data_IF_397944351618
#
_entry.id   IF_397944351618
#
_cell.length_a   1.000
_cell.length_b   1.000
_cell.length_c   1.000
_cell.angle_alpha   90.00
_cell.angle_beta   90.00
_cell.angle_gamma   90.00
#
_symmetry.space_group_name_H-M   'P 1'
#
loop_
_entity.id
_entity.type
_entity.pdbx_description
1 polymer ?
#
# COMPACT_ATOMS: atom_id res chain seq x y z
N UNK A 1 -18.32 -71.50 -13.53
CA UNK A 1 -19.69 -71.72 -12.44
C UNK A 1 -19.32 -71.06 -11.43
N UNK A 2 -20.39 -70.19 -11.06
CA UNK A 2 -21.14 -70.01 -9.73
C UNK A 2 -20.22 -70.39 -8.45
N UNK A 3 -20.66 -69.31 -7.36
CA UNK A 3 -21.39 -68.38 -7.25
C UNK A 3 -20.69 -67.84 -5.88
N UNK A 4 -21.09 -66.66 -5.43
CA UNK A 4 -21.34 -66.32 -3.81
C UNK A 4 -21.47 -66.79 -2.75
N UNK A 5 -20.90 -66.63 -1.80
CA UNK A 5 -21.27 -66.47 -0.13
C UNK A 5 -20.38 -65.85 0.90
N UNK A 6 -20.92 -64.38 1.22
CA UNK A 6 -20.22 -63.99 2.27
C UNK A 6 -20.41 -64.49 3.83
N UNK A 7 -19.98 -64.13 4.78
CA UNK A 7 -19.44 -64.12 5.93
C UNK A 7 -18.17 -64.17 6.47
N UNK A 8 -17.40 -63.16 7.55
CA UNK A 8 -17.91 -62.78 8.52
C UNK A 8 -17.00 -61.67 9.09
N UNK A 9 -17.69 -60.67 9.41
CA UNK A 9 -17.21 -59.24 10.88
C UNK A 9 -15.40 -58.63 10.35
N UNK A 10 -15.99 -57.43 9.65
CA UNK A 10 -15.17 -56.55 10.02
C UNK A 10 -15.64 -55.66 10.65
N UNK A 11 -14.96 -55.56 11.82
CA UNK A 11 -15.32 -54.25 12.82
C UNK A 11 -14.52 -53.42 12.62
N UNK A 12 -15.48 -52.93 12.11
CA UNK A 12 -14.63 -51.12 11.89
C UNK A 12 -15.23 -50.60 12.95
N UNK A 13 -14.50 -50.36 13.50
CA UNK A 13 -14.56 -49.19 14.87
C UNK A 13 -14.41 -47.57 14.36
N UNK A 14 -15.72 -47.29 14.32
CA UNK A 14 -15.65 -45.97 13.82
C UNK A 14 -15.62 -45.15 15.37
N UNK A 15 -14.31 -45.21 15.31
CA UNK A 15 -13.55 -43.83 16.35
C UNK A 15 -14.31 -42.26 15.51
N UNK A 16 -15.42 -41.69 15.95
CA UNK A 16 -15.85 -40.49 15.59
C UNK A 16 -14.95 -39.18 16.13
N UNK A 17 -13.46 -39.05 15.48
CA UNK A 17 -12.73 -38.03 15.37
C UNK A 17 -13.40 -36.33 15.31
N UNK A 18 -14.66 -36.12 16.20
CA UNK A 18 -14.93 -34.82 16.54
C UNK A 18 -13.90 -34.31 17.53
N UNK A 19 -12.65 -33.96 16.98
CA UNK A 19 -11.70 -33.53 17.69
C UNK A 19 -12.14 -31.94 17.73
N UNK A 20 -12.99 -31.59 19.03
CA UNK A 20 -13.37 -30.18 19.51
C UNK A 20 -11.97 -29.46 19.35
N UNK A 21 -11.79 -28.68 18.35
CA UNK A 21 -10.74 -27.57 18.33
C UNK A 21 -11.30 -26.03 19.56
N UNK A 22 -11.31 -27.45 20.77
CA UNK A 22 -11.59 -26.40 22.16
C UNK A 22 -10.49 -25.85 22.74
N UNK A 23 -10.37 -24.45 22.60
CA UNK A 23 -9.47 -23.61 23.21
C UNK A 23 -8.07 -24.19 23.77
N UNK A 24 -7.15 -24.08 22.93
CA UNK A 24 -6.01 -23.74 22.96
C UNK A 24 -5.34 -22.29 23.47
N UNK A 25 -6.48 -21.53 23.33
CA UNK A 25 -5.99 -20.10 24.08
C UNK A 25 -6.44 -20.29 25.46
N UNK A 26 -5.12 -20.60 26.60
CA UNK A 26 -4.62 -20.50 27.77
C UNK A 26 -4.79 -18.88 27.61
N UNK A 27 -5.58 -18.18 27.89
CA UNK A 27 -5.38 -16.51 28.07
C UNK A 27 -6.59 -16.50 29.41
N UNK A 28 -6.07 -16.77 30.35
CA UNK A 28 -6.27 -16.54 31.66
C UNK A 28 -5.07 -15.28 32.43
N UNK A 29 -5.24 -13.83 32.25
CA UNK A 29 -4.63 -12.76 32.96
C UNK A 29 -3.66 -12.35 31.98
N UNK A 30 -3.02 -12.58 30.83
CA UNK A 30 -1.89 -12.55 30.08
C UNK A 30 -2.52 -11.07 29.78
N UNK A 31 -1.61 -9.94 29.36
CA UNK A 31 -1.55 -8.76 28.61
C UNK A 31 -0.71 -8.79 27.78
N UNK A 32 -1.15 -8.33 26.36
CA UNK A 32 -0.92 -8.48 25.18
C UNK A 32 -0.21 -7.30 24.79
N UNK A 33 0.71 -7.36 24.12
CA UNK A 33 0.87 -6.25 22.80
C UNK A 33 0.41 -6.59 21.62
N UNK A 34 -0.55 -6.09 20.80
CA UNK A 34 -1.79 -6.07 19.94
C UNK A 34 -1.52 -4.87 18.74
N UNK A 35 -1.97 -4.99 17.58
CA UNK A 35 -1.94 -4.70 16.71
C UNK A 35 -3.76 -3.74 16.91
N UNK A 36 -3.53 -2.51 17.27
CA UNK A 36 -5.18 -2.12 17.15
C UNK A 36 -5.85 -1.50 15.78
N UNK A 37 -6.57 -1.88 15.15
CA UNK A 37 -6.93 -1.55 13.35
C UNK A 37 -7.47 0.28 13.71
N UNK A 38 -6.79 0.81 13.02
CA UNK A 38 -7.38 2.53 12.89
C UNK A 38 -7.15 2.76 11.47
N UNK A 39 -7.53 3.62 11.00
CA UNK A 39 -7.56 4.09 9.43
C UNK A 39 -9.16 3.65 8.52
N UNK A 40 -9.19 4.18 6.92
CA UNK A 40 -10.03 4.11 6.40
C UNK A 40 -10.31 2.58 5.73
N UNK A 41 -11.61 2.28 5.12
CA UNK A 41 -11.69 0.81 4.50
C UNK A 41 -10.49 1.46 3.20
N UNK A 42 -9.32 0.10 3.11
CA UNK A 42 -8.33 -0.12 2.16
C UNK A 42 -7.07 1.31 2.43
N UNK A 43 -7.00 1.80 3.31
CA UNK A 43 -5.95 2.05 4.30
C UNK A 43 -6.15 2.09 5.26
N UNK A 44 -5.42 1.07 5.81
CA UNK A 44 -4.89 0.59 7.74
C UNK A 44 -4.17 1.07 7.73
N UNK A 45 -3.97 1.74 9.20
CA UNK A 45 -3.34 2.37 10.36
C UNK A 45 -3.31 1.46 11.42
N UNK A 46 -2.19 0.96 11.99
CA UNK A 46 -1.98 0.17 13.04
C UNK A 46 -1.42 1.03 14.34
N UNK A 47 -2.30 0.98 15.41
CA UNK A 47 -1.82 1.63 16.69
C UNK A 47 -1.22 0.27 17.44
N UNK A 48 0.45 0.50 18.20
CA UNK A 48 0.62 -0.66 18.58
C UNK A 48 -0.12 -0.56 20.36
N UNK A 49 -0.66 -1.16 21.04
CA UNK A 49 -1.35 -1.05 21.97
C UNK A 49 -0.83 -2.59 23.04
N UNK A 50 -1.10 -2.12 24.38
CA UNK A 50 -0.98 -2.90 25.47
C UNK A 50 -2.27 -3.30 25.85
N UNK A 51 -2.78 -4.04 26.10
CA UNK A 51 -4.37 -4.34 26.47
C UNK A 51 -4.56 -5.98 27.02
N UNK A 52 -5.33 -5.91 28.01
CA UNK A 52 -5.94 -7.38 28.52
C UNK A 52 -6.07 -8.22 26.84
N UNK A 53 -5.92 -9.75 26.98
CA UNK A 53 -6.28 -10.53 26.06
C UNK A 53 -7.72 -10.19 26.00
N UNK A 54 -8.45 -10.16 27.35
CA UNK A 54 -10.34 -10.15 26.84
C UNK A 54 -10.60 -9.24 26.12
N UNK A 55 -9.51 -8.13 26.34
CA UNK A 55 -10.63 -7.10 25.48
C UNK A 55 -10.67 -6.98 24.19
N UNK A 56 -11.93 -6.50 23.51
CA UNK A 56 -11.92 -7.00 22.20
C UNK A 56 -10.99 -5.81 21.17
N UNK A 57 -10.89 -6.23 20.23
CA UNK A 57 -9.72 -5.37 19.48
C UNK A 57 -9.49 -4.22 18.91
N UNK A 58 -10.57 -3.13 19.19
CA UNK A 58 -10.80 -1.80 19.13
C UNK A 58 -10.98 -0.96 19.91
N UNK A 59 -11.17 -1.98 21.19
CA UNK A 59 -11.50 -1.24 22.41
C UNK A 59 -10.71 -0.42 23.34
N UNK A 60 -11.17 -1.03 25.30
CA UNK A 60 -10.26 -0.73 26.05
C UNK A 60 -8.53 -1.27 25.89
N UNK A 61 -7.80 -0.33 26.46
CA UNK A 61 -6.42 -0.48 26.21
C UNK A 61 -5.68 -0.01 27.03
N UNK A 62 -4.90 -0.54 28.34
CA UNK A 62 -4.09 -0.23 29.22
C UNK A 62 -2.97 1.06 28.57
N UNK A 63 -1.86 1.28 27.98
CA UNK A 63 -1.01 2.12 27.21
C UNK A 63 -0.91 1.84 25.81
N UNK A 64 -0.98 2.78 24.93
CA UNK A 64 -0.13 3.12 23.61
C UNK A 64 1.23 3.47 23.83
N UNK A 65 2.21 2.13 22.98
CA UNK A 65 3.46 2.39 22.88
C UNK A 65 3.43 2.44 21.66
N UNK A 66 3.09 3.08 20.31
CA UNK A 66 3.74 3.25 19.19
C UNK A 66 2.50 3.08 18.03
N UNK A 67 3.06 3.32 16.70
CA UNK A 67 1.81 3.34 15.75
C UNK A 67 3.26 2.59 14.68
N UNK A 68 1.99 1.64 13.85
CA UNK A 68 2.81 1.18 12.38
C UNK A 68 1.93 1.33 11.58
N UNK A 69 2.48 1.60 10.37
CA UNK A 69 2.05 2.25 8.77
C UNK A 69 2.56 1.33 7.75
N UNK A 70 1.61 -0.17 7.60
CA UNK A 70 2.14 -0.43 6.50
C UNK A 70 1.86 -0.21 4.66
N UNK A 71 1.17 1.27 4.72
CA UNK A 71 1.06 1.56 3.61
C UNK A 71 2.23 2.44 2.71
N UNK A 72 3.42 2.60 3.68
CA UNK A 72 4.52 3.32 3.45
C UNK A 72 5.58 2.08 2.83
N UNK A 73 6.59 2.40 2.38
CA UNK A 73 7.49 1.00 1.30
C UNK A 73 8.95 2.15 1.77
N UNK A 74 9.62 1.49 2.85
CA UNK A 74 9.68 0.82 3.92
C UNK A 74 8.20 1.49 4.53
N UNK A 75 8.19 0.01 5.81
CA UNK A 75 6.75 0.41 6.30
C UNK A 75 7.05 0.98 7.66
N UNK A 76 6.76 2.41 8.18
CA UNK A 76 6.85 3.43 8.95
C UNK A 76 6.30 3.00 10.47
N UNK A 77 7.34 2.79 11.12
CA UNK A 77 7.11 2.10 12.68
C UNK A 77 7.98 3.55 13.46
N UNK A 78 7.02 4.15 14.46
CA UNK A 78 7.12 4.52 15.84
C UNK A 78 6.77 4.25 16.86
N UNK A 79 8.05 3.48 17.92
CA UNK A 79 7.54 2.96 18.66
C UNK A 79 8.57 3.53 20.00
N UNK A 80 7.92 4.07 21.42
CA UNK A 80 8.73 4.17 22.63
C UNK A 80 9.53 2.52 22.81
N UNK A 81 10.56 2.47 22.75
CA UNK A 81 11.35 1.86 22.54
C UNK A 81 11.43 1.03 24.07
N UNK A 82 11.43 1.99 25.14
CA UNK A 82 11.93 2.02 26.70
C UNK A 82 10.47 1.57 27.05
N UNK A 83 9.15 2.22 26.84
CA UNK A 83 8.06 1.59 27.23
C UNK A 83 7.59 0.08 27.04
N UNK A 84 8.02 0.08 25.48
CA UNK A 84 8.10 -1.62 24.88
C UNK A 84 9.10 -2.40 25.97
N UNK A 85 10.25 -1.90 25.76
CA UNK A 85 11.35 -2.95 26.72
C UNK A 85 10.66 -3.32 28.31
N UNK A 86 10.17 -2.14 28.69
CA UNK A 86 9.72 -2.25 29.88
C UNK A 86 8.28 -3.28 30.21
N UNK A 87 7.28 -3.48 29.22
CA UNK A 87 5.86 -4.57 29.28
C UNK A 87 6.53 -5.70 28.75
N UNK A 88 7.81 -5.68 28.00
CA UNK A 88 7.99 -6.76 27.42
C UNK A 88 8.97 -7.78 29.21
N UNK A 89 9.70 -6.87 29.95
CA UNK A 89 10.09 -6.91 31.11
C UNK A 89 9.27 -7.56 32.20
N UNK A 90 7.87 -7.08 32.30
CA UNK A 90 6.83 -7.23 32.92
C UNK A 90 5.93 -8.56 32.48
N UNK A 91 6.32 -9.11 31.90
CA UNK A 91 5.58 -10.42 30.83
C UNK A 91 4.68 -10.17 29.92
N UNK A 92 4.15 -9.10 29.45
CA UNK A 92 3.37 -9.04 28.24
C UNK A 92 3.94 -9.82 27.13
N UNK A 93 3.36 -10.58 26.24
CA UNK A 93 2.98 -11.16 25.56
C UNK A 93 2.86 -11.04 24.23
N UNK A 94 4.28 -10.55 22.84
CA UNK A 94 3.43 -10.08 21.64
C UNK A 94 2.83 -10.66 20.66
N UNK A 95 1.91 -10.30 19.67
CA UNK A 95 1.21 -10.91 18.81
C UNK A 95 2.58 -11.19 17.95
N UNK A 96 1.72 -12.18 16.82
CA UNK A 96 3.09 -12.58 15.97
C UNK A 96 3.54 -11.13 15.14
N UNK A 97 2.71 -10.67 14.24
CA UNK A 97 3.22 -9.20 13.94
C UNK A 97 3.47 -8.51 14.51
N UNK A 98 3.61 -7.89 15.12
CA UNK A 98 4.07 -7.53 16.46
C UNK A 98 5.45 -7.94 17.32
N UNK A 99 5.50 -8.84 17.06
CA UNK A 99 6.83 -9.64 17.83
C UNK A 99 7.80 -9.20 16.52
N UNK A 100 7.22 -9.50 15.38
CA UNK A 100 8.43 -9.40 13.92
C UNK A 100 8.81 -7.49 14.07
N UNK A 101 8.07 -6.81 14.57
CA UNK A 101 8.02 -4.89 14.50
C UNK A 101 9.21 -5.26 15.82
N UNK A 102 8.73 -5.83 16.99
CA UNK A 102 9.93 -5.39 17.93
C UNK A 102 11.16 -5.92 17.76
N UNK A 103 10.82 -6.78 16.72
CA UNK A 103 12.52 -7.17 16.25
C UNK A 103 13.18 -6.77 15.45
N UNK A 104 12.92 -6.07 14.81
CA UNK A 104 13.34 -5.24 13.73
C UNK A 104 13.62 -4.11 14.16
N UNK A 105 12.77 -3.40 15.50
CA UNK A 105 12.92 -2.28 16.18
C UNK A 105 14.27 -2.21 17.25
N UNK A 106 14.77 -3.86 17.48
CA UNK A 106 15.69 -3.92 18.60
C UNK A 106 15.21 -4.83 20.17
N UNK A 107 13.73 -4.00 20.15
CA UNK A 107 13.47 -5.07 21.45
C UNK A 107 13.10 -5.86 22.16
N UNK A 108 13.40 -6.66 21.11
CA UNK A 108 13.87 -8.38 21.39
C UNK A 108 15.34 -8.40 21.93
N UNK A 109 15.79 -7.84 21.17
CA UNK A 109 17.49 -8.28 21.06
C UNK A 109 18.00 -7.80 22.49
N UNK A 110 17.74 -6.19 22.84
CA UNK A 110 17.67 -5.92 24.14
C UNK A 110 17.37 -6.72 25.38
N UNK A 111 15.89 -7.35 25.19
CA UNK A 111 15.64 -8.05 26.30
C UNK A 111 16.37 -9.32 26.26
N UNK A 112 16.94 -9.93 25.30
CA UNK A 112 18.22 -11.36 25.47
C UNK A 112 19.09 -11.08 25.85
N UNK A 113 19.76 -9.32 25.57
CA UNK A 113 20.85 -9.23 25.78
C UNK A 113 20.97 -9.16 27.73
N UNK A 114 19.84 -8.44 28.49
CA UNK A 114 19.35 -8.30 29.60
C UNK A 114 19.01 -9.20 30.60
N UNK A 115 18.67 -10.26 29.85
CA UNK A 115 18.67 -11.73 30.69
C UNK A 115 19.94 -12.08 30.75
N UNK A 116 20.97 -12.08 29.40
CA UNK A 116 22.15 -12.19 30.10
C UNK A 116 22.49 -11.28 31.36
N UNK A 117 22.78 -10.06 31.32
CA UNK A 117 23.11 -9.41 32.07
C UNK A 117 22.96 -9.82 33.81
N UNK A 118 21.42 -9.98 33.43
CA UNK A 118 20.56 -10.47 34.60
C UNK A 118 21.21 -12.28 35.57
N UNK A 119 21.83 -12.97 34.58
CA UNK A 119 22.78 -14.40 34.64
C UNK A 119 23.73 -14.05 34.90
N UNK A 120 24.49 -12.94 35.03
CA UNK A 120 25.74 -12.68 35.13
C UNK A 120 26.96 -12.75 34.34
N UNK A 121 25.95 -13.62 32.47
CA UNK A 121 27.13 -13.40 31.41
C UNK A 121 27.89 -12.76 31.70
N UNK A 122 28.16 -11.28 31.82
CA UNK A 122 28.51 -10.17 30.91
C UNK A 122 28.02 -8.96 31.47
N UNK A 123 28.95 -7.72 31.75
CA UNK A 123 28.26 -6.27 31.90
C UNK A 123 27.30 -5.69 30.98
N UNK A 124 26.90 -4.97 31.97
CA UNK A 124 25.77 -4.09 31.02
C UNK A 124 26.53 -3.08 29.80
N UNK A 125 27.33 -2.63 30.43
CA UNK A 125 27.95 -1.52 29.13
C UNK A 125 28.57 -2.95 27.69
N UNK A 126 28.75 -4.07 28.02
CA UNK A 126 29.46 -5.02 26.84
C UNK A 126 27.85 -5.02 26.26
N UNK A 127 26.26 -5.30 27.12
CA UNK A 127 25.12 -5.44 26.65
C UNK A 127 24.81 -4.28 25.42
N UNK A 128 25.17 -2.98 25.89
CA UNK A 128 25.02 -1.66 25.16
C UNK A 128 25.55 -1.79 23.95
N UNK A 129 26.74 -2.24 23.92
CA UNK A 129 27.78 -2.54 22.61
C UNK A 129 27.59 -3.29 21.42
N UNK A 130 27.20 -4.29 22.31
CA UNK A 130 26.85 -5.83 21.12
C UNK A 130 24.99 -4.89 20.31
N UNK A 131 24.29 -4.04 21.40
CA UNK A 131 23.28 -3.72 20.99
C UNK A 131 23.19 -2.51 19.76
N UNK A 132 24.30 -1.50 20.23
CA UNK A 132 24.52 -1.07 18.76
C UNK A 132 25.02 -1.09 18.01
N UNK A 133 26.07 -2.18 17.69
CA UNK A 133 26.86 -3.03 16.69
C UNK A 133 25.78 -3.22 15.84
N UNK A 134 24.72 -4.18 16.41
CA UNK A 134 23.21 -4.94 15.90
C UNK A 134 22.62 -3.57 15.26
N UNK A 135 22.22 -2.68 15.73
CA UNK A 135 21.26 -1.37 15.53
C UNK A 135 22.39 -0.88 14.19
N UNK A 136 23.17 -0.67 13.75
CA UNK A 136 24.14 0.25 12.98
C UNK A 136 24.32 -0.98 11.72
N UNK A 137 24.49 -2.33 11.47
CA UNK A 137 24.15 -3.20 10.76
C UNK A 137 22.45 -3.16 9.95
N UNK A 138 21.38 -3.09 10.45
CA UNK A 138 20.67 -2.92 10.55
C UNK A 138 19.87 -1.78 9.81
N UNK A 139 20.49 -0.49 10.41
CA UNK A 139 20.41 0.54 10.37
C UNK A 139 20.85 1.19 8.65
N UNK A 140 22.47 0.19 8.52
CA UNK A 140 23.00 0.21 7.27
C UNK A 140 22.16 -0.65 5.80
N UNK A 141 21.53 -1.78 6.75
CA UNK A 141 20.61 -2.28 5.54
C UNK A 141 19.44 -1.93 4.99
N UNK A 142 18.86 -1.26 5.94
CA UNK A 142 17.66 -0.26 6.06
C UNK A 142 17.83 0.50 4.86
N UNK A 143 19.37 1.30 4.93
CA UNK A 143 19.57 2.53 4.29
C UNK A 143 19.57 2.03 2.74
N UNK A 144 20.41 1.05 2.43
CA UNK A 144 20.69 0.66 1.38
C UNK A 144 19.32 0.12 0.49
N UNK A 145 18.21 -0.48 1.18
CA UNK A 145 17.17 -0.94 0.86
C UNK A 145 16.34 0.80 0.68
N UNK A 146 16.31 1.30 0.89
CA UNK A 146 15.90 2.70 0.91
C UNK A 146 16.47 3.49 -0.31
N UNK A 147 17.71 3.64 -0.20
CA UNK A 147 18.87 3.34 -1.93
C UNK A 147 17.94 3.21 -3.07
N UNK A 148 18.11 1.63 -3.00
CA UNK A 148 17.74 0.56 -4.16
C UNK A 148 16.15 1.43 -4.37
N UNK A 149 15.04 1.59 -3.92
CA UNK A 149 13.95 1.81 -4.01
C UNK A 149 13.73 2.93 -4.45
N UNK A 150 14.39 4.34 -4.10
CA UNK A 150 14.76 5.61 -4.44
C UNK A 150 15.05 5.83 -6.25
N UNK A 151 16.07 4.48 -6.40
CA UNK A 151 16.79 4.67 -7.82
C UNK A 151 15.89 3.73 -8.27
N UNK A 152 14.83 2.51 -8.21
CA UNK A 152 13.88 2.30 -8.68
C UNK A 152 13.04 3.02 -9.07
N UNK A 153 12.44 3.81 -7.96
CA UNK A 153 11.25 4.46 -8.13
C UNK A 153 11.65 5.76 -9.33
N UNK A 154 13.17 6.76 -9.25
CA UNK A 154 13.29 7.40 -10.18
C UNK A 154 13.22 6.82 -11.96
N UNK A 155 14.03 5.74 -11.57
CA UNK A 155 14.00 5.07 -13.00
C UNK A 155 12.93 4.53 -13.78
N UNK A 156 12.07 4.47 -12.63
CA UNK A 156 10.61 3.97 -13.29
C UNK A 156 9.67 5.72 -13.72
N UNK A 157 9.87 6.65 -13.09
CA UNK A 157 9.57 7.87 -13.41
C UNK A 157 9.86 8.22 -14.66
N UNK A 158 11.33 8.24 -14.77
CA UNK A 158 11.94 8.75 -16.09
C UNK A 158 11.28 7.78 -17.12
N UNK A 159 11.52 6.23 -17.10
CA UNK A 159 10.67 5.51 -18.31
C UNK A 159 8.96 6.02 -18.21
N UNK A 160 8.37 6.22 -17.33
CA UNK A 160 6.91 6.78 -17.38
C UNK A 160 7.15 8.15 -17.80
N UNK A 161 8.01 9.52 -17.44
CA UNK A 161 7.64 10.54 -18.43
C UNK A 161 8.56 10.37 -20.29
N UNK A 162 9.28 9.65 -19.92
CA UNK A 162 9.72 9.31 -21.57
C UNK A 162 8.29 8.35 -22.25
N UNK A 163 7.95 7.63 -21.96
CA UNK A 163 6.74 7.18 -22.64
C UNK A 163 5.70 7.97 -22.65
N UNK A 164 5.17 8.86 -21.75
CA UNK A 164 4.13 10.21 -21.80
C UNK A 164 4.27 11.04 -22.55
N UNK A 165 6.08 11.50 -22.93
CA UNK A 165 6.22 12.56 -23.98
C UNK A 165 6.19 11.82 -25.47
N UNK A 166 6.50 10.23 -25.21
CA UNK A 166 6.60 9.56 -26.67
C UNK A 166 4.97 9.63 -26.99
N UNK A 167 3.90 8.97 -26.08
CA UNK A 167 2.51 9.06 -26.69
C UNK A 167 2.20 10.11 -27.08
N UNK A 168 2.08 11.38 -26.13
CA UNK A 168 2.29 12.79 -26.61
C UNK A 168 2.59 13.36 -27.97
N UNK A 169 4.07 13.29 -28.30
CA UNK A 169 4.06 13.26 -29.36
C UNK A 169 3.63 12.51 -30.86
N UNK A 170 3.27 11.01 -30.75
CA UNK A 170 2.38 10.62 -31.70
C UNK A 170 1.15 10.95 -31.83
N UNK A 171 0.41 11.49 -30.67
CA UNK A 171 -0.96 12.39 -30.21
C UNK A 171 -1.06 13.46 -31.45
N UNK A 172 0.11 14.31 -31.09
CA UNK A 172 0.53 15.55 -31.78
C UNK A 172 0.51 15.49 -33.21
N UNK A 173 1.33 14.34 -33.82
CA UNK A 173 1.27 14.01 -35.40
C UNK A 173 0.16 13.93 -35.76
N UNK A 174 -0.24 13.21 -34.83
CA UNK A 174 -1.57 12.48 -35.78
C UNK A 174 -2.85 13.35 -35.89
N UNK A 175 -3.23 14.14 -34.85
CA UNK A 175 -3.56 15.55 -34.99
C UNK A 175 -3.60 16.55 -36.19
N UNK A 176 -2.24 16.60 -36.37
CA UNK A 176 -1.32 17.53 -37.10
C UNK A 176 -2.20 17.18 -38.97
N UNK A 177 -1.87 15.77 -38.91
CA UNK A 177 -1.68 15.12 -39.96
C UNK A 177 -3.86 15.37 -40.15
N UNK A 178 -4.30 14.97 -39.63
CA UNK A 178 -6.33 15.19 -39.09
C UNK A 178 -6.44 16.31 -39.87
N UNK A 179 -5.75 17.94 -39.08
CA UNK A 179 -5.60 18.81 -39.15
C UNK A 179 -5.32 19.50 -40.84
N UNK A 180 -4.24 18.83 -41.28
CA UNK A 180 -3.51 18.91 -42.64
C UNK A 180 -4.70 18.65 -43.83
N UNK A 181 -5.09 17.31 -43.48
CA UNK A 181 -6.27 16.65 -44.00
C UNK A 181 -7.08 17.47 -44.37
N UNK A 182 -8.13 17.92 -43.65
CA UNK A 182 -9.02 18.41 -43.20
C UNK A 182 -9.37 20.04 -43.69
N UNK A 183 -7.78 20.58 -43.87
CA UNK A 183 -7.66 21.65 -44.16
C UNK A 183 -7.29 21.38 -46.03
N UNK A 184 -6.87 20.84 -46.27
CA UNK A 184 -6.66 20.49 -47.81
C UNK A 184 -8.25 20.09 -48.39
N UNK A 185 -8.72 19.38 -47.68
CA UNK A 185 -10.53 18.96 -47.84
C UNK A 185 -11.04 20.48 -48.29
N UNK A 186 -11.13 21.21 -46.79
CA UNK A 186 -11.77 22.51 -47.10
C UNK A 186 -11.51 23.45 -47.72
N UNK A 187 -10.06 23.16 -48.41
CA UNK A 187 -9.70 24.44 -49.76
C UNK A 187 -9.90 23.89 -50.68
N UNK A 188 -9.82 22.37 -51.43
CA UNK A 188 -10.44 21.74 -52.25
C UNK A 188 -11.62 22.05 -52.22
N UNK A 189 -12.93 21.74 -51.24
CA UNK A 189 -14.38 22.06 -51.50
C UNK A 189 -14.54 23.65 -51.65
N UNK A 190 -13.55 24.64 -50.83
CA UNK A 190 -13.72 26.13 -51.79
C UNK A 190 -13.23 26.27 -53.02
N UNK A 191 -12.22 25.64 -53.22
CA UNK A 191 -11.83 25.57 -54.78
C UNK A 191 -13.09 25.22 -56.09
N UNK A 192 -13.81 24.09 -55.54
CA UNK A 192 -14.59 23.68 -56.02
C UNK A 192 -15.86 24.30 -56.20
N UNK A 193 -16.23 25.58 -55.27
CA UNK A 193 -17.65 26.37 -54.89
C UNK A 193 -16.99 27.77 -55.77
N UNK A 194 -15.36 27.92 -55.99
CA UNK A 194 -14.97 28.89 -56.82
C UNK A 194 -14.28 28.42 -58.34
N UNK A 195 -14.29 27.71 -58.63
CA UNK A 195 -15.04 27.38 -60.19
C UNK A 195 -15.91 27.13 -60.81
N UNK A 196 -16.92 27.90 -59.95
CA UNK A 196 -18.57 28.33 -60.93
C UNK A 196 -18.42 30.02 -60.34
N UNK A 197 -17.80 30.93 -61.12
CA UNK A 197 -18.50 32.26 -61.38
C UNK A 197 -17.25 32.84 -62.75
N UNK A 198 -18.65 33.75 -63.28
CA UNK A 198 -20.06 34.21 -63.52
C UNK A 198 -20.06 34.14 -64.77
N UNK A 199 -20.99 34.24 -65.12
CA UNK A 199 -21.70 35.04 -66.64
C UNK A 199 -22.75 35.80 -66.30
N UNK A 200 -22.60 36.77 -66.88
CA UNK A 200 -23.84 37.84 -66.76
C UNK A 200 -25.41 37.62 -67.34
N UNK A 201 -26.49 38.48 -66.98
CA UNK A 201 -26.44 39.83 -67.88
C UNK A 201 -27.68 40.86 -66.79
N UNK A 202 -26.93 41.83 -66.34
CA UNK A 202 -28.00 42.96 -66.43
C UNK A 202 -29.91 43.04 -66.66
N UNK A 203 -30.28 44.00 -65.63
CA UNK A 203 -31.21 44.56 -66.18
C UNK A 203 -31.16 46.15 -64.83
N UNK A 204 -31.02 47.26 -65.53
CA UNK A 204 -30.70 48.55 -64.76
C UNK A 204 -32.56 48.77 -64.70
N UNK A 205 -32.92 49.81 -63.19
CA UNK A 205 -33.67 50.46 -62.89
C UNK A 205 -33.35 51.47 -61.68
N UNK A 206 -33.26 52.64 -62.06
CA UNK A 206 -32.96 53.86 -61.26
C UNK A 206 -33.77 54.58 -61.80
N UNK A 207 -34.09 55.97 -60.99
CA UNK A 207 -34.40 56.09 -59.36
C UNK A 207 -36.11 57.20 -59.53
N UNK A 208 -36.89 57.13 -57.95
CA UNK A 208 -37.05 58.02 -57.36
C UNK A 208 -37.21 58.36 -55.92
N UNK A 209 -36.87 59.45 -55.35
CA UNK A 209 -36.55 59.82 -53.86
C UNK A 209 -38.39 59.77 -53.26
N UNK A 210 -38.25 60.00 -51.54
CA UNK A 210 -39.24 60.61 -50.72
C UNK A 210 -38.50 60.86 -49.91
N UNK A 211 -38.84 62.17 -49.51
CA UNK A 211 -37.81 62.49 -48.40
C UNK A 211 -38.96 62.00 -46.70
N UNK A 212 -38.04 62.12 -45.85
CA UNK A 212 -38.92 62.50 -44.60
C UNK A 212 -37.55 62.62 -43.51
N UNK A 213 -37.21 63.30 -43.11
CA UNK A 213 -37.03 63.67 -41.60
C UNK A 213 -38.36 64.22 -40.22
N UNK A 214 -37.52 63.94 -39.16
CA UNK A 214 -38.43 64.40 -37.68
C UNK A 214 -38.81 63.10 -37.17
N UNK A 215 -38.58 63.11 -35.58
CA UNK A 215 -37.88 64.23 -34.38
C UNK A 215 -37.50 63.13 -33.83
#
# INVERSE_FOLDING_TARGET
MRGYLRNHLIIHIFVPATYSNKLSNQNLMATKIRLQRHGRKGYPFYKIVIADSRAPRDGKFIERIGSYNPNTNPATIDLNFERALYWMNVGAQPTDTVRNILSREGVMMMKHLQGGVKKGAFDEATAQRKFEEWKSGKDEKLNKTKASMAKAKEDAAKAALEAEKKANQAKAEAVAEKRAAAAKAKAEAEAEAAGEEPAAETEATAPEAEATPAE
#
